data_IF_116333009856
#
_entry.id   IF_116333009856
#
_cell.length_a   1.000
_cell.length_b   1.000
_cell.length_c   1.000
_cell.angle_alpha   90.00
_cell.angle_beta   90.00
_cell.angle_gamma   90.00
#
_symmetry.space_group_name_H-M   'P 1'
#
loop_
_entity.id
_entity.type
_entity.pdbx_description
1 polymer ?
#
# COMPACT_ATOMS: atom_id res chain seq x y z
N UNK A 1 16.60 26.10 -18.05
CA UNK A 1 17.97 25.46 -17.67
C UNK A 1 18.53 26.68 -16.92
N UNK A 2 19.13 26.65 -16.24
CA UNK A 2 19.79 27.68 -15.24
C UNK A 2 21.15 28.00 -15.86
N UNK A 3 21.17 29.14 -16.66
CA UNK A 3 23.05 29.09 -16.70
C UNK A 3 24.01 29.05 -15.92
N UNK A 4 24.40 28.01 -16.96
CA UNK A 4 25.91 27.47 -15.41
C UNK A 4 25.55 26.38 -15.00
N UNK A 5 24.81 25.47 -15.06
CA UNK A 5 24.63 23.99 -14.27
C UNK A 5 24.37 22.90 -15.43
N UNK A 6 25.26 22.11 -15.18
CA UNK A 6 25.67 20.65 -15.81
C UNK A 6 24.87 19.79 -15.14
N UNK A 7 24.28 18.25 -16.22
CA UNK A 7 23.95 17.22 -14.99
C UNK A 7 24.73 16.20 -16.05
N UNK A 8 24.54 15.20 -14.88
CA UNK A 8 25.58 13.86 -15.64
C UNK A 8 24.59 13.20 -15.21
N UNK A 9 23.97 12.50 -16.22
CA UNK A 9 22.93 11.17 -15.63
C UNK A 9 23.87 10.24 -15.46
N UNK A 10 25.08 9.53 -16.23
CA UNK A 10 26.13 8.53 -15.67
C UNK A 10 26.55 8.53 -14.29
N UNK A 11 26.71 9.47 -13.54
CA UNK A 11 27.42 10.17 -12.67
C UNK A 11 26.27 10.24 -11.33
N UNK A 12 24.62 10.45 -11.78
CA UNK A 12 23.71 10.68 -11.23
C UNK A 12 24.38 11.98 -10.40
N UNK A 13 24.84 12.85 -11.20
CA UNK A 13 25.38 14.17 -10.40
C UNK A 13 24.09 15.63 -10.88
N UNK A 14 24.37 16.53 -10.50
CA UNK A 14 24.31 17.81 -11.06
C UNK A 14 25.00 18.95 -10.35
N UNK A 15 25.62 19.75 -11.32
CA UNK A 15 26.54 20.64 -10.23
C UNK A 15 25.77 22.46 -10.95
N UNK A 16 25.78 22.94 -9.80
CA UNK A 16 25.51 24.32 -10.25
C UNK A 16 26.09 25.55 -9.47
N UNK A 17 26.73 26.13 -10.30
CA UNK A 17 27.90 27.29 -9.35
C UNK A 17 29.29 26.46 -9.24
N UNK A 18 29.48 25.67 -10.01
CA UNK A 18 30.59 24.43 -8.99
C UNK A 18 30.49 23.62 -8.04
N UNK A 19 29.13 23.55 -7.09
CA UNK A 19 28.72 22.91 -6.48
C UNK A 19 28.40 21.64 -7.26
N UNK A 20 28.75 20.37 -6.58
CA UNK A 20 28.06 19.01 -6.99
C UNK A 20 27.80 18.85 -5.68
N UNK A 21 26.05 17.49 -6.82
CA UNK A 21 25.37 17.40 -5.80
C UNK A 21 25.54 16.24 -6.64
N UNK A 22 24.81 14.75 -5.71
CA UNK A 22 24.99 13.26 -5.90
C UNK A 22 23.31 13.55 -5.61
N UNK A 23 22.76 12.59 -6.30
CA UNK A 23 20.97 12.76 -6.70
C UNK A 23 20.80 10.56 -6.86
N UNK A 24 20.58 10.15 -5.99
CA UNK A 24 20.75 8.51 -5.88
C UNK A 24 19.04 8.15 -5.51
N UNK A 25 18.63 7.00 -6.21
CA UNK A 25 17.17 6.62 -5.69
C UNK A 25 17.86 5.62 -4.01
N UNK A 26 17.10 6.20 -3.37
CA UNK A 26 16.87 5.61 -1.70
C UNK A 26 15.67 4.83 -1.51
N UNK A 27 14.89 3.77 -2.05
CA UNK A 27 13.90 3.31 -1.89
C UNK A 27 14.21 3.08 -0.05
N UNK A 28 12.58 3.64 1.10
CA UNK A 28 12.62 3.28 2.08
C UNK A 28 11.91 1.88 1.96
N UNK A 29 11.62 1.18 3.36
CA UNK A 29 11.72 0.26 3.77
C UNK A 29 11.02 0.40 5.06
N UNK A 30 10.54 -0.51 5.74
CA UNK A 30 10.09 -1.24 7.22
C UNK A 30 11.42 -1.85 7.60
N UNK A 31 11.09 -2.14 8.92
CA UNK A 31 11.83 -3.02 9.89
C UNK A 31 11.14 -4.32 9.51
N UNK A 32 10.87 -5.31 8.54
CA UNK A 32 10.43 -6.30 8.11
C UNK A 32 10.41 -7.46 9.25
N UNK A 33 11.92 -7.75 9.58
CA UNK A 33 11.72 -8.75 11.11
C UNK A 33 11.36 -8.58 12.30
N UNK A 34 11.20 -7.36 12.82
CA UNK A 34 10.50 -6.95 13.48
C UNK A 34 8.86 -7.39 13.68
N UNK A 35 8.08 -6.28 12.37
CA UNK A 35 7.20 -6.63 11.96
C UNK A 35 6.35 -8.40 11.41
N UNK A 36 7.29 -9.20 10.93
CA UNK A 36 6.96 -10.44 10.72
C UNK A 36 7.19 -10.93 11.91
N UNK A 37 8.27 -10.74 12.86
CA UNK A 37 7.47 -11.33 14.78
C UNK A 37 6.67 -11.08 15.14
N UNK A 38 5.99 -9.70 15.37
CA UNK A 38 5.08 -8.98 15.92
C UNK A 38 3.93 -9.84 15.29
N UNK A 39 3.83 -10.00 14.09
CA UNK A 39 2.70 -10.18 13.07
C UNK A 39 2.15 -11.68 13.54
N UNK A 40 3.14 -12.17 13.55
CA UNK A 40 2.82 -13.51 14.25
C UNK A 40 2.50 -14.50 15.61
N UNK A 41 2.56 -12.82 16.82
CA UNK A 41 1.94 -12.97 18.17
C UNK A 41 0.60 -13.96 18.34
N UNK A 42 0.29 -14.17 19.57
CA UNK A 42 -0.93 -14.74 20.18
C UNK A 42 -1.61 -13.93 20.24
N UNK A 43 -1.96 -12.87 20.58
CA UNK A 43 -1.86 -11.15 20.57
C UNK A 43 -2.94 -11.14 19.34
N UNK A 44 -2.03 -10.94 18.42
CA UNK A 44 -2.43 -10.89 16.97
C UNK A 44 -3.49 -11.96 16.07
N UNK A 45 -2.99 -12.99 16.55
CA UNK A 45 -3.84 -14.18 16.44
C UNK A 45 -4.99 -14.18 16.82
N UNK A 46 -5.34 -14.03 18.38
CA UNK A 46 -6.72 -13.58 18.88
C UNK A 46 -7.82 -12.19 18.40
N UNK A 47 -6.91 -11.36 17.81
CA UNK A 47 -7.28 -10.39 17.17
C UNK A 47 -8.26 -10.50 15.82
N UNK A 48 -7.26 -11.54 15.19
CA UNK A 48 -7.57 -11.91 13.93
C UNK A 48 -9.28 -12.45 13.88
N UNK A 49 -9.23 -13.54 14.70
CA UNK A 49 -10.35 -14.34 15.48
C UNK A 49 -11.55 -13.83 15.78
N UNK A 50 -10.96 -12.56 16.75
CA UNK A 50 -12.25 -11.59 16.81
C UNK A 50 -12.68 -10.92 15.80
N UNK A 51 -12.15 -10.37 14.62
CA UNK A 51 -12.51 -9.52 14.05
C UNK A 51 -13.35 -10.33 12.77
N UNK A 52 -13.07 -11.92 12.54
CA UNK A 52 -13.23 -12.53 11.57
C UNK A 52 -15.06 -12.81 12.26
N UNK A 53 -15.26 -13.11 13.50
CA UNK A 53 -16.64 -12.90 14.40
C UNK A 53 -17.16 -11.90 13.96
N UNK A 54 -16.86 -10.62 14.56
CA UNK A 54 -17.37 -9.49 14.61
C UNK A 54 -18.10 -8.84 13.02
N UNK A 55 -17.08 -9.05 12.13
CA UNK A 55 -17.21 -8.96 10.60
C UNK A 55 -17.84 -10.16 9.67
N UNK A 56 -18.37 -11.17 10.58
CA UNK A 56 -19.04 -12.43 10.00
C UNK A 56 -18.78 -12.81 8.70
N UNK A 57 -17.04 -13.34 8.70
CA UNK A 57 -16.61 -13.51 7.58
C UNK A 57 -16.29 -14.85 7.36
N UNK A 58 -16.48 -15.87 8.45
CA UNK A 58 -16.19 -17.02 8.33
C UNK A 58 -15.41 -17.62 7.35
N UNK A 59 -15.64 -18.35 6.50
CA UNK A 59 -14.52 -18.77 5.38
C UNK A 59 -14.52 -18.18 4.31
N UNK A 60 -15.00 -17.02 4.37
CA UNK A 60 -14.93 -15.80 3.01
C UNK A 60 -13.56 -16.00 2.91
N UNK A 61 -13.15 -15.53 1.25
CA UNK A 61 -11.86 -14.75 1.02
C UNK A 61 -11.85 -13.48 1.30
N UNK A 62 -11.20 -12.81 1.96
CA UNK A 62 -10.50 -11.21 2.48
C UNK A 62 -10.11 -10.70 1.88
N UNK A 63 -10.38 -9.65 1.19
CA UNK A 63 -9.59 -8.89 0.54
C UNK A 63 -9.46 -7.71 1.43
N UNK A 64 -8.24 -7.02 1.60
CA UNK A 64 -7.89 -5.78 2.55
C UNK A 64 -6.95 -4.63 2.47
N UNK A 65 -7.42 -3.34 2.35
CA UNK A 65 -6.60 -2.47 2.08
C UNK A 65 -6.80 -1.23 3.34
N UNK A 66 -5.80 -0.42 3.44
CA UNK A 66 -5.40 0.43 4.46
C UNK A 66 -4.58 1.42 3.71
N UNK A 67 -5.65 2.22 3.65
CA UNK A 67 -4.58 3.53 2.83
C UNK A 67 -5.16 4.86 4.07
N UNK A 68 -4.45 6.36 4.00
CA UNK A 68 -5.14 7.69 3.63
C UNK A 68 -6.37 7.85 3.06
N UNK A 69 -7.32 8.66 3.77
CA UNK A 69 -8.11 9.26 2.60
C UNK A 69 -7.51 10.37 2.00
N UNK A 70 -6.90 9.93 1.01
CA UNK A 70 -5.86 10.91 -0.21
C UNK A 70 -6.52 10.37 -1.45
N UNK A 71 -6.27 11.92 -2.16
CA UNK A 71 -7.54 11.10 -3.82
C UNK A 71 -5.85 10.51 -5.01
N UNK A 72 -4.67 10.16 -4.36
CA UNK A 72 -3.40 9.17 -5.16
C UNK A 72 -3.27 8.49 -4.87
N UNK A 73 -4.20 7.66 -3.85
CA UNK A 73 -4.17 5.94 -3.06
C UNK A 73 -4.76 5.46 -4.04
N UNK A 74 -6.08 5.99 -4.85
CA UNK A 74 -6.56 5.16 -6.12
C UNK A 74 -8.04 4.63 -5.63
N UNK A 75 -8.32 5.03 -4.23
CA UNK A 75 -9.54 4.18 -3.64
C UNK A 75 -10.58 4.21 -4.49
N UNK A 76 -11.18 4.81 -5.34
CA UNK A 76 -12.27 4.95 -6.22
C UNK A 76 -11.98 3.84 -7.48
N UNK A 77 -10.93 3.57 -7.83
CA UNK A 77 -10.68 2.65 -9.20
C UNK A 77 -10.55 1.46 -8.48
N UNK A 78 -10.08 1.18 -7.73
CA UNK A 78 -9.83 0.07 -6.51
C UNK A 78 -11.61 -0.62 -6.52
N UNK A 79 -12.21 0.37 -6.09
CA UNK A 79 -13.72 -0.02 -5.27
C UNK A 79 -14.49 -0.16 -6.86
N UNK A 80 -14.40 0.40 -7.76
CA UNK A 80 -14.45 0.09 -9.35
C UNK A 80 -14.54 -1.56 -9.56
N UNK A 81 -13.11 -1.91 -9.57
CA UNK A 81 -12.00 -3.05 -10.08
C UNK A 81 -12.74 -4.12 -8.91
N UNK A 82 -13.36 -3.99 -7.94
CA UNK A 82 -14.31 -4.78 -7.33
C UNK A 82 -15.94 -5.27 -7.38
N UNK A 83 -16.23 -4.20 -7.46
CA UNK A 83 -17.31 -3.94 -8.64
C UNK A 83 -17.42 -4.64 -9.79
N UNK A 84 -16.45 -4.46 -10.75
CA UNK A 84 -16.31 -5.29 -11.58
C UNK A 84 -15.95 -6.68 -11.49
N UNK A 85 -14.96 -6.93 -10.43
CA UNK A 85 -14.75 -8.06 -10.20
C UNK A 85 -16.00 -9.14 -10.02
N UNK A 86 -17.42 -8.68 -9.29
CA UNK A 86 -18.13 -8.96 -9.08
C UNK A 86 -18.94 -9.31 -9.78
N UNK A 87 -19.25 -8.42 -10.99
CA UNK A 87 -19.93 -8.30 -12.75
C UNK A 87 -18.93 -9.83 -13.19
N UNK A 88 -18.53 -9.13 -12.80
CA UNK A 88 -17.58 -10.50 -14.32
C UNK A 88 -17.69 -12.26 -13.80
N UNK A 89 -17.59 -12.04 -12.72
CA UNK A 89 -17.20 -13.67 -11.49
C UNK A 89 -18.08 -13.48 -10.50
N UNK A 90 -19.59 -13.65 -11.01
CA UNK A 90 -20.81 -13.77 -9.94
C UNK A 90 -20.73 -14.78 -9.13
N UNK A 91 -19.86 -16.03 -9.29
CA UNK A 91 -19.77 -17.26 -8.25
C UNK A 91 -19.14 -16.85 -6.62
N UNK A 92 -18.53 -15.73 -6.76
CA UNK A 92 -17.48 -15.35 -5.68
C UNK A 92 -18.61 -14.60 -5.11
N UNK A 93 -20.11 -14.13 -5.20
CA UNK A 93 -20.85 -13.12 -4.37
C UNK A 93 -21.27 -14.20 -2.94
N UNK A 94 -21.27 -13.48 -2.34
CA UNK A 94 -20.75 -13.89 -0.82
C UNK A 94 -19.87 -14.75 -0.15
N UNK A 95 -18.86 -14.86 -1.17
CA UNK A 95 -17.71 -15.98 -0.83
C UNK A 95 -16.37 -15.26 -0.69
N UNK A 96 -16.67 -13.82 -1.36
CA UNK A 96 -15.87 -12.66 -1.07
C UNK A 96 -15.95 -11.51 0.26
N UNK A 97 -15.14 -11.13 0.68
CA UNK A 97 -15.52 -10.10 1.36
C UNK A 97 -14.01 -8.88 1.22
N UNK A 98 -14.57 -7.59 1.28
CA UNK A 98 -13.48 -6.53 0.88
C UNK A 98 -13.79 -5.59 1.88
N UNK A 99 -12.66 -5.37 2.24
CA UNK A 99 -12.53 -4.28 3.53
C UNK A 99 -11.63 -3.06 3.29
N UNK A 100 -12.42 -1.78 3.56
CA UNK A 100 -11.35 -0.77 2.82
C UNK A 100 -11.35 -0.06 4.55
N UNK A 101 -10.05 0.03 4.74
CA UNK A 101 -9.81 1.16 6.12
C UNK A 101 -9.15 2.05 5.82
N UNK A 102 -9.93 3.17 6.20
CA UNK A 102 -9.35 4.60 5.74
C UNK A 102 -8.86 6.13 7.09
N UNK A 103 -7.94 6.08 7.27
CA UNK A 103 -7.46 7.22 8.06
C UNK A 103 -7.80 8.45 7.76
N UNK A 104 -8.36 9.19 8.13
CA UNK A 104 -8.41 10.98 7.52
C UNK A 104 -6.96 11.50 7.58
N UNK A 105 -6.66 12.56 6.66
CA UNK A 105 -5.68 13.36 6.36
C UNK A 105 -6.10 14.95 7.23
#
# INVERSE_FOLDING_TARGET
>A
MVAGSKVSYEKAEATVEGRKTEVHPFPISVDFEQLSQEAQSVEVKGEIERLRGELNLGDKLVGISIDRLDYIKGIPRRLMAIDRFFEKYPEYKGKVSFIQVTVPS
#
